data_IF_155853203682
#
_entry.id   IF_155853203682
#
_cell.length_a   1.000
_cell.length_b   1.000
_cell.length_c   1.000
_cell.angle_alpha   90.00
_cell.angle_beta   90.00
_cell.angle_gamma   90.00
#
_symmetry.space_group_name_H-M   'P 1'
#
loop_
_entity.id
_entity.type
_entity.pdbx_description
1 polymer ?
#
# COMPACT_ATOMS: atom_id res chain seq x y z
N UNK A 1 -4.04 13.97 -2.68
CA UNK A 1 -3.90 15.41 -2.93
C UNK A 1 -2.25 15.97 -2.93
N UNK A 2 -1.43 15.42 -2.15
CA UNK A 2 -0.14 15.33 -1.51
C UNK A 2 0.85 15.48 -3.07
N UNK A 3 0.07 13.95 -3.75
CA UNK A 3 1.08 13.41 -4.76
C UNK A 3 0.71 14.29 -5.60
N UNK A 4 -0.41 14.34 -6.12
CA UNK A 4 -0.78 15.83 -6.99
C UNK A 4 0.32 17.10 -6.91
N UNK A 5 0.02 17.30 -6.27
CA UNK A 5 0.57 18.83 -5.66
C UNK A 5 2.29 18.20 -6.19
N UNK A 6 2.72 17.61 -5.75
CA UNK A 6 4.21 17.56 -6.37
C UNK A 6 4.09 17.19 -7.62
N UNK A 7 3.64 16.28 -8.16
CA UNK A 7 3.76 16.35 -9.73
C UNK A 7 3.56 17.76 -10.38
N UNK A 8 2.66 18.32 -10.02
CA UNK A 8 1.85 20.12 -10.37
C UNK A 8 3.44 20.55 -9.80
N UNK A 9 3.71 20.77 -9.21
CA UNK A 9 5.30 21.49 -8.95
C UNK A 9 6.70 20.95 -9.49
N UNK A 10 6.62 19.73 -10.28
CA UNK A 10 7.91 19.28 -11.28
C UNK A 10 7.08 19.86 -12.28
N UNK A 11 5.79 19.80 -13.03
CA UNK A 11 5.59 19.54 -14.09
C UNK A 11 5.45 18.79 -14.93
N UNK A 12 5.04 17.69 -14.16
CA UNK A 12 5.07 16.32 -14.63
C UNK A 12 3.34 15.76 -14.58
N UNK A 13 3.23 15.60 -16.25
CA UNK A 13 1.65 15.02 -16.35
C UNK A 13 1.52 13.40 -15.51
N UNK A 14 0.58 13.28 -14.89
CA UNK A 14 0.48 12.45 -14.34
C UNK A 14 -0.20 11.15 -15.26
N UNK A 15 -0.18 11.11 -16.59
CA UNK A 15 -0.85 10.41 -17.34
C UNK A 15 0.21 9.64 -18.06
N UNK A 16 1.33 10.28 -18.08
CA UNK A 16 3.14 10.02 -18.37
C UNK A 16 3.59 8.85 -17.79
N UNK A 17 3.25 9.36 -16.20
CA UNK A 17 4.27 8.49 -15.36
C UNK A 17 3.58 7.34 -14.88
N UNK A 18 4.70 6.14 -14.80
CA UNK A 18 4.24 4.97 -14.67
C UNK A 18 4.49 4.85 -12.61
N UNK A 19 3.89 4.37 -12.51
CA UNK A 19 3.65 3.96 -10.75
C UNK A 19 4.01 2.50 -10.34
N UNK A 20 4.94 3.06 -9.25
CA UNK A 20 4.71 1.65 -8.46
C UNK A 20 4.38 2.27 -7.10
N UNK A 21 3.78 0.92 -6.49
CA UNK A 21 3.40 1.48 -5.01
C UNK A 21 3.07 0.56 -4.30
N UNK A 22 3.06 0.17 -3.45
CA UNK A 22 2.60 -0.79 -2.19
C UNK A 22 1.99 -0.48 -1.00
N UNK A 23 1.11 -1.44 -0.08
CA UNK A 23 0.50 -1.50 0.51
C UNK A 23 -0.63 -0.54 0.63
N UNK A 24 -0.49 0.43 1.84
CA UNK A 24 -1.47 2.02 1.89
C UNK A 24 -1.07 2.42 0.71
N UNK A 25 -0.21 2.61 -0.02
CA UNK A 25 0.21 3.72 -0.72
C UNK A 25 -0.52 2.88 -2.39
N UNK A 26 -0.37 1.93 -2.21
CA UNK A 26 -1.33 0.94 -3.87
C UNK A 26 -2.85 1.26 -3.56
N UNK A 27 -3.69 1.17 -2.49
CA UNK A 27 -4.78 1.73 -1.85
C UNK A 27 -4.90 2.96 -2.08
N UNK A 28 -4.00 4.20 -1.59
CA UNK A 28 -4.25 5.15 -2.13
C UNK A 28 -4.05 5.84 -3.35
N UNK A 29 -3.49 4.94 -4.32
CA UNK A 29 -3.35 5.32 -5.56
C UNK A 29 -4.63 4.32 -6.27
N UNK A 30 -5.26 3.56 -5.71
CA UNK A 30 -6.58 3.06 -6.54
C UNK A 30 -7.41 4.60 -6.39
N UNK A 31 -7.95 4.90 -5.20
CA UNK A 31 -8.80 5.72 -4.70
C UNK A 31 -8.46 7.08 -5.62
N UNK A 32 -6.67 7.45 -6.08
CA UNK A 32 -6.38 8.76 -6.71
C UNK A 32 -7.13 8.39 -7.84
N UNK A 33 -6.93 7.19 -8.42
CA UNK A 33 -7.73 6.85 -9.70
C UNK A 33 -9.18 6.64 -10.12
N UNK A 34 -9.90 5.99 -8.68
CA UNK A 34 -11.58 6.06 -8.97
C UNK A 34 -11.19 7.80 -8.81
N UNK A 35 -10.87 8.59 -8.34
CA UNK A 35 -11.60 9.54 -7.86
C UNK A 35 -10.79 10.85 -9.13
N UNK A 36 -10.37 10.24 -9.97
CA UNK A 36 -10.06 10.91 -11.27
C UNK A 36 -9.05 12.33 -10.77
N UNK A 37 -8.22 11.87 -9.58
CA UNK A 37 -7.16 13.10 -9.05
C UNK A 37 -5.67 12.75 -9.74
N UNK A 38 -5.58 11.42 -9.89
CA UNK A 38 -4.09 11.34 -10.68
C UNK A 38 -4.68 10.41 -11.90
N UNK A 39 -3.77 10.46 -13.17
CA UNK A 39 -3.31 9.43 -14.17
C UNK A 39 -2.62 8.71 -14.02
N UNK A 40 -2.04 7.98 -14.85
CA UNK A 40 -1.07 6.80 -15.07
C UNK A 40 -0.80 6.44 -16.10
N UNK A 41 0.76 6.30 -17.16
CA UNK A 41 0.85 5.08 -18.08
C UNK A 41 0.71 3.88 -17.74
N UNK A 42 1.01 3.41 -16.47
CA UNK A 42 1.22 1.67 -15.95
C UNK A 42 0.98 2.28 -14.48
N UNK A 43 0.86 1.00 -14.55
CA UNK A 43 0.35 1.12 -12.62
C UNK A 43 0.76 -0.01 -11.92
N UNK A 44 1.86 -0.46 -11.02
CA UNK A 44 2.42 -1.75 -10.01
C UNK A 44 1.64 -1.24 -8.84
N UNK A 45 0.91 -1.94 -8.51
CA UNK A 45 0.07 -2.07 -7.10
C UNK A 45 0.23 -3.03 -6.49
N UNK A 46 1.39 -2.88 -5.20
CA UNK A 46 1.47 -4.24 -4.78
C UNK A 46 0.93 -4.55 -3.27
N UNK A 47 0.19 -5.18 -3.35
CA UNK A 47 -0.62 -6.05 -2.02
C UNK A 47 -1.55 -4.75 -1.74
N UNK A 48 -2.07 -4.09 -2.53
CA UNK A 48 -3.04 -3.17 -2.07
C UNK A 48 -4.21 -3.63 -0.72
N UNK A 49 -4.68 -3.24 0.18
CA UNK A 49 -5.43 -3.29 0.96
C UNK A 49 -7.01 -2.75 1.12
N UNK A 50 -8.05 -3.47 0.53
CA UNK A 50 -9.51 -2.70 0.53
C UNK A 50 -10.17 -2.53 1.76
N UNK A 51 -9.40 -2.55 2.92
CA UNK A 51 -10.02 -2.70 4.44
C UNK A 51 -8.80 -2.91 5.75
N UNK A 52 -9.01 -2.19 6.74
CA UNK A 52 -8.11 -2.17 7.63
C UNK A 52 -8.66 -2.86 8.88
N UNK A 53 -8.49 -4.13 9.19
CA UNK A 53 -8.87 -4.99 10.03
C UNK A 53 -7.94 -4.57 11.59
N UNK A 54 -8.45 -3.56 12.37
CA UNK A 54 -8.03 -3.31 13.51
C UNK A 54 -8.94 -4.07 14.37
N UNK A 55 -8.20 -5.44 15.45
CA UNK A 55 -8.56 -5.79 16.84
C UNK A 55 -9.00 -4.49 17.91
N UNK A 56 -10.60 -5.19 18.23
CA UNK A 56 -11.32 -4.59 19.04
C UNK A 56 -10.67 -3.58 19.74
N UNK A 57 -9.59 -4.63 20.94
CA UNK A 57 -9.13 -3.77 21.52
C UNK A 57 -7.81 -2.30 21.40
N UNK A 58 -7.20 -2.87 19.80
CA UNK A 58 -6.64 -1.43 18.98
C UNK A 58 -7.51 -0.26 18.91
N UNK A 59 -9.12 -0.69 17.74
CA UNK A 59 -9.70 0.29 17.49
C UNK A 59 -10.39 1.42 18.76
N UNK A 60 -10.25 0.48 20.31
CA UNK A 60 -11.11 1.34 21.50
C UNK A 60 -9.38 2.03 21.68
N UNK A 61 -8.32 2.20 22.00
CA UNK A 61 -7.56 2.08 21.95
C UNK A 61 -6.43 4.00 21.44
N UNK A 62 -7.00 3.69 19.84
CA UNK A 62 -6.86 4.24 19.20
C UNK A 62 -7.82 5.94 19.35
N UNK A 63 -9.06 5.49 19.76
CA UNK A 63 -9.83 6.58 20.15
C UNK A 63 -9.70 7.58 21.49
N UNK A 64 -8.84 6.65 22.19
CA UNK A 64 -8.56 7.61 23.47
C UNK A 64 -7.60 8.20 23.11
N UNK A 65 -6.90 9.56 23.99
CA UNK A 65 -5.85 10.39 23.73
C UNK A 65 -4.93 9.90 24.83
N UNK A 66 -3.53 9.78 23.30
CA UNK A 66 -2.04 8.97 23.89
C UNK A 66 -1.88 9.94 24.35
N UNK A 67 -1.33 10.05 26.35
CA UNK A 67 -0.21 11.19 26.47
C UNK A 67 0.74 10.95 25.61
N UNK A 68 1.83 12.01 25.79
CA UNK A 68 3.10 12.20 25.16
C UNK A 68 3.91 11.23 25.57
N UNK A 69 4.05 11.67 27.04
CA UNK A 69 4.82 10.35 27.59
C UNK A 69 5.05 9.42 27.59
N UNK A 70 3.83 8.81 27.05
CA UNK A 70 3.70 6.41 26.43
C UNK A 70 4.23 6.69 25.18
N UNK A 71 4.31 7.91 24.21
CA UNK A 71 4.97 7.42 23.01
C UNK A 71 5.53 6.59 22.60
N UNK A 72 6.80 6.47 23.62
CA UNK A 72 8.41 6.10 23.05
C UNK A 72 8.08 4.36 23.44
N UNK A 73 7.13 4.33 24.65
CA UNK A 73 6.18 2.77 24.93
C UNK A 73 5.71 2.01 23.96
N UNK A 74 5.08 2.87 23.40
CA UNK A 74 3.96 2.41 22.39
C UNK A 74 4.87 1.85 21.14
N UNK A 75 5.61 3.00 20.76
CA UNK A 75 6.42 2.78 19.98
C UNK A 75 7.48 1.45 19.88
N UNK A 76 7.69 1.30 20.96
CA UNK A 76 8.78 0.38 21.04
C UNK A 76 7.49 -0.99 20.98
N UNK A 77 6.54 -1.26 21.99
CA UNK A 77 5.50 -2.23 21.58
C UNK A 77 5.10 -2.34 20.40
N UNK A 78 5.34 -1.25 19.50
CA UNK A 78 4.52 -1.29 18.25
C UNK A 78 5.92 -2.35 16.80
N UNK A 79 6.49 -1.63 17.26
CA UNK A 79 8.25 -2.13 16.95
C UNK A 79 8.19 -3.73 17.02
N UNK A 80 7.95 -4.06 18.41
CA UNK A 80 7.82 -5.50 18.63
C UNK A 80 7.06 -6.70 17.97
N UNK A 81 5.85 -5.89 18.37
CA UNK A 81 4.88 -6.61 17.44
C UNK A 81 4.93 -6.89 16.17
N UNK A 82 5.65 -5.83 15.50
CA UNK A 82 5.72 -6.12 13.78
C UNK A 82 6.70 -6.88 13.66
N UNK A 83 8.26 -7.01 14.48
CA UNK A 83 9.17 -7.47 14.25
C UNK A 83 8.55 -9.55 14.89
N UNK A 84 7.33 -9.37 15.97
CA UNK A 84 7.13 -10.79 16.01
C UNK A 84 6.15 -11.45 14.74
N UNK A 85 5.75 -10.39 14.17
CA UNK A 85 4.59 -11.03 13.44
C UNK A 85 5.18 -10.98 11.64
N UNK A 86 6.48 -10.75 11.51
CA UNK A 86 6.92 -10.92 9.96
C UNK A 86 8.04 -11.61 9.73
N UNK A 87 7.55 -12.59 9.36
CA UNK A 87 8.71 -13.89 9.08
C UNK A 87 9.66 -13.27 8.05
N UNK A 88 9.75 -12.40 6.92
CA UNK A 88 11.13 -12.24 6.20
C UNK A 88 11.94 -11.23 7.02
N UNK A 89 13.04 -11.43 7.05
CA UNK A 89 14.05 -10.56 7.95
C UNK A 89 13.83 -9.05 6.90
N UNK A 90 14.37 -9.20 5.52
CA UNK A 90 14.11 -8.07 5.07
C UNK A 90 12.79 -7.36 5.15
N UNK A 91 11.58 -7.67 5.44
CA UNK A 91 10.32 -6.82 5.31
C UNK A 91 10.57 -6.52 6.99
N UNK A 92 11.22 -6.82 7.41
CA UNK A 92 11.11 -6.95 9.27
C UNK A 92 12.09 -5.16 9.07
N UNK A 93 13.19 -5.15 8.65
CA UNK A 93 14.36 -3.89 8.37
C UNK A 93 13.73 -3.05 8.28
N UNK A 94 13.25 -3.03 7.15
CA UNK A 94 11.89 -2.08 6.28
C UNK A 94 10.85 -1.47 7.41
N UNK A 95 10.20 -1.91 7.41
CA UNK A 95 9.09 -1.92 8.21
C UNK A 95 9.81 -1.40 9.77
N UNK A 96 10.42 -1.81 10.38
CA UNK A 96 11.70 -1.28 11.55
C UNK A 96 11.91 -0.18 11.34
N UNK A 97 12.83 0.22 10.15
CA UNK A 97 13.14 1.72 9.87
C UNK A 97 12.07 2.75 9.48
N UNK A 98 10.93 2.35 9.13
CA UNK A 98 9.81 3.26 8.23
C UNK A 98 9.03 3.49 9.67
N UNK A 99 8.97 2.54 10.93
CA UNK A 99 8.17 3.03 12.10
C UNK A 99 9.01 3.63 13.02
N UNK A 100 10.20 3.37 13.21
CA UNK A 100 11.42 4.45 13.76
C UNK A 100 11.92 6.16 13.38
N UNK A 101 11.11 6.25 11.98
CA UNK A 101 11.66 7.14 11.15
C UNK A 101 9.94 8.18 11.41
N UNK A 102 8.84 7.21 12.06
CA UNK A 102 7.82 8.18 11.93
C UNK A 102 7.35 9.00 13.19
N UNK A 103 7.02 10.12 13.30
CA UNK A 103 6.36 10.78 14.16
C UNK A 103 4.68 9.57 14.56
N UNK A 104 4.71 9.84 15.97
CA UNK A 104 3.66 8.54 16.19
C UNK A 104 2.42 9.38 16.25
N UNK A 105 2.04 10.57 16.29
CA UNK A 105 1.22 11.53 16.31
C UNK A 105 0.59 11.61 15.20
N UNK A 106 1.21 11.61 14.05
CA UNK A 106 0.62 11.47 12.71
C UNK A 106 0.61 10.07 11.86
N UNK A 107 1.55 9.01 12.73
CA UNK A 107 0.60 7.54 12.17
C UNK A 107 -0.72 7.41 13.04
N UNK A 108 -0.76 7.90 14.39
CA UNK A 108 -2.33 7.55 15.39
C UNK A 108 -3.26 7.94 14.35
N UNK A 109 -3.15 9.66 13.73
CA UNK A 109 -4.10 9.82 13.40
C UNK A 109 -4.04 9.33 11.53
N UNK A 110 -3.09 8.71 11.13
CA UNK A 110 -3.29 8.03 10.37
C UNK A 110 -3.83 6.34 9.90
N UNK A 111 -4.20 5.93 11.75
CA UNK A 111 -4.59 4.49 11.87
C UNK A 111 -5.87 5.12 12.20
N UNK A 112 -5.98 6.09 12.40
CA UNK A 112 -7.55 6.79 13.11
C UNK A 112 -8.34 6.51 11.81
N UNK A 113 -7.72 7.49 11.07
CA UNK A 113 -8.70 7.48 9.41
C UNK A 113 -9.25 5.99 8.76
N UNK A 114 -8.06 5.52 8.90
CA UNK A 114 -7.97 4.15 8.25
C UNK A 114 -8.87 2.89 9.13
N UNK A 115 -8.63 3.30 10.21
CA UNK A 115 -10.46 2.02 11.13
C UNK A 115 -11.44 2.35 10.10
N UNK A 116 -11.91 3.05 9.76
CA UNK A 116 -12.87 3.36 8.92
C UNK A 116 -12.83 3.13 7.42
N UNK A 117 -12.12 2.77 7.19
CA UNK A 117 -11.42 3.13 5.52
C UNK A 117 -12.01 1.66 5.08
N UNK A 118 -12.94 2.04 3.64
CA UNK A 118 -12.96 0.68 3.18
C UNK A 118 -12.90 1.27 1.31
N UNK A 119 -11.68 0.46 0.74
CA UNK A 119 -12.09 0.93 -0.85
C UNK A 119 -13.37 0.55 -1.42
N UNK A 120 -13.54 1.35 -2.44
CA UNK A 120 -15.01 1.63 -3.02
C UNK A 120 -15.37 -0.12 -3.56
N UNK A 121 -16.45 -0.89 -3.24
CA UNK A 121 -16.76 -1.94 -3.90
C UNK A 121 -16.65 -1.91 -5.53
N UNK A 122 -17.22 -0.44 -6.34
CA UNK A 122 -17.04 -0.15 -7.93
C UNK A 122 -15.93 0.37 -8.11
N UNK A 123 -14.55 -0.03 -8.55
CA UNK A 123 -13.82 0.38 -9.55
C UNK A 123 -13.50 0.07 -10.99
N UNK A 124 -14.76 0.27 -11.39
CA UNK A 124 -14.91 0.33 -12.91
C UNK A 124 -14.92 1.34 -13.81
N UNK A 125 -14.12 2.71 -13.07
CA UNK A 125 -13.82 3.77 -13.40
C UNK A 125 -12.46 3.98 -13.74
N UNK A 126 -11.46 3.21 -13.15
CA UNK A 126 -10.38 2.72 -13.26
C UNK A 126 -9.52 2.36 -14.68
N UNK A 127 -8.88 3.40 -15.62
CA UNK A 127 -8.59 2.96 -16.67
C UNK A 127 -7.18 2.79 -17.17
N UNK A 128 -6.37 3.27 -15.76
CA UNK A 128 -5.01 3.07 -16.08
C UNK A 128 -4.89 1.71 -16.24
N UNK A 129 -3.80 0.79 -16.86
CA UNK A 129 -3.50 -0.60 -17.15
C UNK A 129 -2.37 -0.54 -15.53
N UNK A 130 -3.48 -1.75 -14.65
CA UNK A 130 -2.59 -2.18 -13.50
C UNK A 130 -2.23 -3.28 -13.69
N UNK A 131 -1.23 -3.73 -12.91
CA UNK A 131 -0.82 -5.09 -12.31
C UNK A 131 -0.78 -4.74 -10.84
N UNK A 132 -1.66 -6.02 -10.46
CA UNK A 132 -1.66 -6.53 -8.98
C UNK A 132 -0.84 -6.96 -8.23
N UNK A 133 0.11 -6.59 -7.67
CA UNK A 133 0.54 -7.55 -7.34
C UNK A 133 0.49 -8.44 -5.89
N UNK A 134 1.04 -9.38 -5.66
CA UNK A 134 0.99 -10.32 -4.35
C UNK A 134 1.97 -11.10 -4.16
N UNK A 135 2.40 -11.32 -2.82
CA UNK A 135 3.41 -12.14 -2.25
C UNK A 135 2.92 -13.08 -1.53
N UNK A 136 3.18 -14.51 -1.91
CA UNK A 136 3.04 -15.77 -1.93
C UNK A 136 3.29 -15.89 0.05
N UNK A 137 4.38 -15.48 0.43
CA UNK A 137 4.76 -15.61 1.86
C UNK A 137 4.41 -15.04 2.37
N UNK A 138 3.57 -13.28 2.35
CA UNK A 138 3.85 -12.19 2.78
C UNK A 138 2.19 -12.78 3.91
N UNK A 139 2.61 -12.25 5.03
CA UNK A 139 1.73 -13.00 6.13
C UNK A 139 0.95 -11.80 6.83
N UNK A 140 0.93 -10.84 6.32
CA UNK A 140 0.36 -9.38 6.86
C UNK A 140 -1.00 -8.53 5.89
N UNK A 141 -0.80 -9.62 4.75
CA UNK A 141 -1.64 -8.66 3.84
C UNK A 141 -2.56 -10.12 3.18
N UNK A 142 -4.01 -9.95 3.14
CA UNK A 142 -4.75 -11.38 2.66
C UNK A 142 -4.74 -11.08 1.05
N UNK A 143 -4.30 -12.62 0.97
CA UNK A 143 -4.35 -12.86 -0.47
C UNK A 143 -5.54 -12.64 -1.13
N UNK A 144 -6.51 -12.99 -0.52
CA UNK A 144 -7.87 -13.17 -0.96
C UNK A 144 -8.24 -11.63 -0.91
N UNK A 145 -8.23 -10.73 -0.49
CA UNK A 145 -8.27 -9.55 -0.35
C UNK A 145 -7.55 -9.02 -1.58
N UNK A 146 -6.63 -9.52 -2.21
CA UNK A 146 -6.04 -8.68 -3.06
C UNK A 146 -6.58 -9.08 -4.44
N UNK A 147 -7.07 -10.56 -4.41
CA UNK A 147 -7.83 -11.34 -5.79
C UNK A 147 -8.91 -10.78 -5.78
N UNK A 148 -9.58 -9.98 -4.66
CA UNK A 148 -11.18 -9.07 -5.06
C UNK A 148 -11.02 -7.77 -5.52
N UNK A 149 -9.62 -7.29 -5.45
CA UNK A 149 -9.31 -6.02 -5.64
C UNK A 149 -9.18 -5.95 -7.43
N UNK A 150 -8.61 -6.72 -7.55
CA UNK A 150 -8.11 -7.80 -9.21
C UNK A 150 -9.71 -7.73 -10.18
N UNK A 151 -10.43 -8.83 -9.59
CA UNK A 151 -11.28 -8.83 -10.32
C UNK A 151 -12.53 -7.24 -10.50
N UNK A 152 -12.31 -6.36 -9.88
CA UNK A 152 -13.10 -5.24 -9.51
C UNK A 152 -12.29 -4.09 -10.45
N UNK A 153 -10.84 -3.80 -11.03
CA UNK A 153 -10.35 -3.05 -11.67
C UNK A 153 -10.23 -3.82 -13.21
N UNK A 154 -10.92 -3.13 -14.31
CA UNK A 154 -11.22 -3.65 -15.56
C UNK A 154 -9.33 -3.62 -16.08
N UNK A 155 -9.46 -5.05 -16.83
CA UNK A 155 -8.71 -5.37 -17.30
C UNK A 155 -6.99 -5.52 -16.67
N UNK A 156 -7.21 -5.10 -15.26
CA UNK A 156 -6.22 -5.91 -14.36
C UNK A 156 -5.50 -7.04 -14.13
N UNK A 157 -4.15 -7.19 -14.40
CA UNK A 157 -3.48 -8.66 -14.32
C UNK A 157 -3.01 -8.64 -12.84
N UNK A 158 -3.65 -10.11 -12.56
CA UNK A 158 -2.63 -10.36 -11.05
C UNK A 158 -1.37 -11.00 -11.40
N UNK A 159 -0.24 -10.82 -10.70
CA UNK A 159 1.28 -11.45 -10.74
C UNK A 159 1.55 -11.53 -9.04
N UNK A 160 2.02 -13.10 -8.78
CA UNK A 160 2.24 -13.44 -7.53
C UNK A 160 3.98 -13.49 -8.21
N UNK A 161 4.19 -12.94 -6.67
CA UNK A 161 5.83 -13.53 -6.67
C UNK A 161 6.23 -13.78 -5.55
N UNK A 162 7.18 -14.65 -5.34
CA UNK A 162 7.94 -15.29 -4.10
C UNK A 162 8.17 -14.83 -3.07
N UNK A 163 7.80 -13.65 -3.16
CA UNK A 163 8.17 -12.90 -1.39
C UNK A 163 7.89 -11.43 -1.84
N UNK A 164 7.80 -10.99 -0.72
CA UNK A 164 7.68 -9.57 0.07
C UNK A 164 9.17 -9.02 -0.70
N UNK A 165 10.40 -9.34 0.13
CA UNK A 165 11.60 -9.02 -0.26
C UNK A 165 11.77 -9.09 -1.84
N UNK A 166 11.43 -9.95 -2.63
CA UNK A 166 11.54 -9.69 -4.04
C UNK A 166 11.61 -8.73 -4.77
N UNK A 167 9.68 -8.57 -4.67
CA UNK A 167 8.89 -7.48 -4.42
C UNK A 167 9.53 -6.08 -4.31
N UNK A 168 10.64 -5.86 -3.63
CA UNK A 168 11.08 -5.13 -3.03
C UNK A 168 12.78 -4.81 -3.15
N UNK A 169 12.69 -5.69 -4.28
CA UNK A 169 14.31 -5.52 -4.74
C UNK A 169 14.38 -5.60 -6.45
N UNK A 170 15.60 -5.84 -6.98
CA UNK A 170 15.82 -5.43 -8.70
C UNK A 170 15.20 -6.93 -9.36
N UNK A 171 14.68 -8.08 -8.87
CA UNK A 171 14.35 -9.31 -9.47
C UNK A 171 12.53 -9.02 -9.99
N UNK A 172 12.19 -7.91 -9.23
CA UNK A 172 10.60 -7.92 -9.49
C UNK A 172 10.81 -6.63 -10.57
N UNK A 173 12.23 -6.31 -11.35
CA UNK A 173 11.76 -5.44 -12.53
C UNK A 173 11.58 -6.52 -13.49
N UNK A 174 11.62 -7.19 -13.47
CA UNK A 174 11.53 -8.34 -14.80
C UNK A 174 9.67 -8.68 -15.25
N UNK A 175 9.29 -8.76 -13.98
CA UNK A 175 8.09 -8.80 -13.90
C UNK A 175 7.03 -7.48 -14.54
N UNK A 176 8.17 -6.52 -14.17
CA UNK A 176 7.71 -4.96 -14.37
C UNK A 176 7.68 -4.83 -16.15
N UNK A 177 8.99 -4.68 -16.36
CA UNK A 177 9.24 -4.66 -18.10
C UNK A 177 8.33 -5.47 -18.63
N UNK A 178 8.24 -7.37 -18.22
CA UNK A 178 7.12 -7.78 -19.14
C UNK A 178 5.70 -7.21 -19.16
N UNK A 179 5.23 -6.83 -17.85
CA UNK A 179 4.14 -6.21 -17.87
C UNK A 179 4.06 -4.71 -19.02
N UNK A 180 5.03 -3.80 -18.72
CA UNK A 180 5.07 -2.51 -19.45
C UNK A 180 5.09 -2.80 -21.02
N UNK A 181 5.53 -4.43 -21.22
CA UNK A 181 5.75 -4.66 -22.91
C UNK A 181 4.62 -5.08 -23.55
N UNK A 182 4.00 -5.73 -22.36
CA UNK A 182 2.47 -6.00 -23.30
C UNK A 182 1.13 -5.32 -23.18
N UNK A 183 1.41 -4.27 -22.26
CA UNK A 183 0.44 -2.83 -22.42
C UNK A 183 0.95 -1.49 -23.83
N UNK A 184 2.51 -2.31 -24.26
CA UNK A 184 3.16 -1.22 -25.42
C UNK A 184 3.00 -1.57 -27.11
N UNK A 185 2.03 -2.67 -27.14
CA UNK A 185 1.66 -3.67 -28.11
C UNK A 185 0.16 -3.13 -28.26
#
# INVERSE_FOLDING_TARGET
HDVAAVLDKLGIDSTEVDWFSSSLGATLLIEAYQGEVLGGRSSILLAPNPDFEFPLWARILLKMPIPRFVHPSLMRFTVWLVDRRTKEKGQRIRYRRALLAQDLQRMLLSARANIRYRLPDDLSAIRVPCVVMTASSDTLHDIDKVHGIVERIPDAVLVEVPSNQYAHEAGVLVEIEEFQSSIGN
#
